data_IF_257262920855
#
_entry.id   IF_257262920855
#
_cell.length_a   1.000
_cell.length_b   1.000
_cell.length_c   1.000
_cell.angle_alpha   90.00
_cell.angle_beta   90.00
_cell.angle_gamma   90.00
#
_symmetry.space_group_name_H-M   'P 1'
#
loop_
_entity.id
_entity.type
_entity.pdbx_description
1 polymer ?
#
# COMPACT_ATOMS: atom_id res chain seq x y z
N UNK A 1 45.92 -20.32 3.94
CA UNK A 1 44.40 -20.73 5.03
C UNK A 1 44.23 -21.96 4.40
N UNK A 2 43.99 -23.44 5.32
CA UNK A 2 43.48 -24.72 5.76
C UNK A 2 42.42 -24.57 4.71
N UNK A 3 42.23 -25.14 3.72
CA UNK A 3 40.53 -25.43 3.14
C UNK A 3 39.88 -26.23 3.86
N UNK A 4 38.66 -25.38 4.72
CA UNK A 4 37.86 -26.04 5.42
C UNK A 4 37.03 -26.08 4.55
N UNK A 5 36.47 -27.50 4.40
CA UNK A 5 35.07 -27.65 3.65
C UNK A 5 34.05 -27.63 4.32
N UNK A 6 32.84 -27.52 3.68
CA UNK A 6 31.83 -27.00 4.02
C UNK A 6 31.11 -28.25 5.13
N UNK A 7 30.56 -27.95 5.92
CA UNK A 7 29.95 -28.90 7.10
C UNK A 7 28.74 -29.70 6.75
N UNK A 8 28.47 -30.12 6.59
CA UNK A 8 26.69 -30.68 6.98
C UNK A 8 25.80 -30.38 7.16
N UNK A 9 25.74 -29.47 8.21
CA UNK A 9 24.75 -28.74 9.44
C UNK A 9 25.15 -27.09 8.97
N UNK A 10 26.05 -26.52 8.21
CA UNK A 10 26.43 -25.36 8.63
C UNK A 10 25.62 -24.61 7.88
N UNK A 11 24.68 -24.83 7.17
CA UNK A 11 23.46 -24.02 6.48
C UNK A 11 22.41 -23.98 7.69
N UNK A 12 22.19 -25.25 8.62
CA UNK A 12 21.11 -24.96 9.48
C UNK A 12 21.65 -24.30 10.95
N UNK A 13 23.02 -24.58 10.74
CA UNK A 13 23.31 -23.61 12.29
C UNK A 13 23.21 -22.23 11.86
N UNK A 14 23.67 -21.34 10.75
CA UNK A 14 23.07 -19.98 9.92
C UNK A 14 21.67 -19.55 10.45
N UNK A 15 20.78 -20.59 9.93
CA UNK A 15 19.17 -20.48 10.11
C UNK A 15 19.03 -20.43 11.62
N UNK A 16 19.38 -20.91 12.61
CA UNK A 16 19.06 -20.97 14.51
C UNK A 16 20.04 -19.70 14.51
N UNK A 17 20.97 -19.40 13.90
CA UNK A 17 21.42 -18.14 14.44
C UNK A 17 20.51 -16.72 14.15
N UNK A 18 19.99 -17.01 12.35
CA UNK A 18 19.11 -15.76 12.48
C UNK A 18 17.59 -15.73 13.18
N UNK A 19 17.36 -17.19 13.22
CA UNK A 19 16.03 -17.56 14.41
C UNK A 19 16.57 -16.68 16.06
N UNK A 20 17.98 -16.93 16.54
CA UNK A 20 17.92 -16.40 17.47
C UNK A 20 17.88 -14.55 17.48
N UNK A 21 18.80 -14.19 16.45
CA UNK A 21 18.94 -12.58 15.58
C UNK A 21 16.83 -11.86 15.46
N UNK A 22 15.95 -12.47 15.62
CA UNK A 22 15.13 -12.40 15.50
C UNK A 22 14.41 -11.88 14.24
N UNK A 23 14.06 -12.95 13.40
CA UNK A 23 13.30 -12.89 12.43
C UNK A 23 12.25 -12.60 11.85
N UNK A 24 12.01 -10.88 11.85
CA UNK A 24 10.94 -10.50 11.34
C UNK A 24 9.82 -10.39 10.90
N UNK A 25 9.98 -11.13 9.50
CA UNK A 25 9.18 -12.49 8.52
C UNK A 25 8.38 -13.52 9.22
N UNK A 26 9.38 -14.26 10.16
CA UNK A 26 9.08 -15.57 10.76
C UNK A 26 8.06 -15.15 12.23
N UNK A 27 8.16 -14.23 12.43
CA UNK A 27 7.60 -13.29 13.46
C UNK A 27 6.22 -12.95 12.93
N UNK A 28 6.24 -12.45 11.90
CA UNK A 28 4.63 -12.19 11.65
C UNK A 28 3.85 -13.43 10.68
N UNK A 29 5.09 -14.06 10.26
CA UNK A 29 3.76 -15.71 9.81
C UNK A 29 3.61 -16.10 11.09
N UNK A 30 3.97 -16.28 12.07
CA UNK A 30 4.01 -17.12 13.57
C UNK A 30 2.15 -16.44 13.99
N UNK A 31 2.04 -15.38 13.90
CA UNK A 31 0.70 -14.77 14.40
C UNK A 31 -0.15 -14.53 13.33
N UNK A 32 -0.01 -14.74 12.41
CA UNK A 32 -1.20 -14.34 10.97
C UNK A 32 -1.26 -15.33 10.59
N UNK A 33 -2.61 -15.99 10.78
CA UNK A 33 -3.21 -17.10 10.48
C UNK A 33 -3.49 -16.90 8.89
N UNK A 34 -2.12 -17.08 7.92
CA UNK A 34 -2.81 -16.64 6.87
C UNK A 34 -3.74 -17.93 5.95
N UNK A 35 -3.97 -18.99 6.02
CA UNK A 35 -5.57 -19.57 5.96
C UNK A 35 -6.21 -18.74 5.82
N UNK A 36 -6.65 -18.20 6.73
CA UNK A 36 -7.82 -17.39 6.89
C UNK A 36 -8.50 -16.32 5.78
N UNK A 37 -7.09 -16.21 4.95
CA UNK A 37 -7.04 -15.21 3.59
C UNK A 37 -7.96 -16.41 2.04
N UNK A 38 -7.39 -17.99 2.58
CA UNK A 38 -7.66 -19.10 1.43
C UNK A 38 -8.86 -18.81 0.92
N UNK A 39 -9.73 -18.96 1.46
CA UNK A 39 -11.00 -18.26 0.51
C UNK A 39 -11.49 -17.42 -0.31
N UNK A 40 -10.82 -16.46 0.05
CA UNK A 40 -10.80 -15.11 -0.71
C UNK A 40 -10.09 -15.21 -1.85
N UNK A 41 -8.28 -15.62 -1.89
CA UNK A 41 -7.62 -16.08 -2.74
C UNK A 41 -7.99 -17.41 -3.82
N UNK A 42 -8.92 -18.13 -3.41
CA UNK A 42 -9.97 -18.98 -4.41
C UNK A 42 -10.14 -18.84 -5.32
N UNK A 43 -11.26 -17.99 -4.36
CA UNK A 43 -11.91 -16.93 -5.63
C UNK A 43 -11.53 -15.93 -6.33
N UNK A 44 -10.51 -15.55 -6.60
CA UNK A 44 -9.49 -14.27 -6.97
C UNK A 44 -8.77 -15.49 -7.84
N UNK A 45 -8.18 -16.77 -7.41
CA UNK A 45 -7.79 -17.24 -8.53
C UNK A 45 -8.33 -18.37 -9.77
N UNK A 46 -9.77 -18.46 -9.29
CA UNK A 46 -10.53 -19.40 -9.54
C UNK A 46 -10.64 -19.30 -11.19
N UNK A 47 -10.57 -20.66 -11.92
CA UNK A 47 -10.59 -20.52 -13.26
C UNK A 47 -9.04 -20.23 -14.17
N UNK A 48 -8.23 -19.80 -13.62
CA UNK A 48 -6.87 -19.36 -13.91
C UNK A 48 -6.00 -20.82 -13.90
N UNK A 49 -6.08 -21.32 -12.41
CA UNK A 49 -5.25 -22.89 -12.77
C UNK A 49 -5.75 -24.21 -13.57
N UNK A 50 -7.32 -23.53 -13.80
CA UNK A 50 -8.35 -24.92 -14.64
C UNK A 50 -7.72 -24.68 -16.26
N UNK A 51 -7.56 -23.90 -16.88
CA UNK A 51 -6.89 -23.47 -17.75
C UNK A 51 -6.05 -24.01 -17.97
N UNK A 52 -5.11 -24.63 -17.35
CA UNK A 52 -3.91 -25.92 -17.42
C UNK A 52 -4.48 -27.13 -17.41
N UNK A 53 -4.05 -27.39 -18.52
CA UNK A 53 -5.15 -29.26 -18.73
C UNK A 53 -3.95 -30.06 -17.84
N UNK A 54 -4.81 -31.06 -17.79
CA UNK A 54 -4.52 -32.23 -16.52
C UNK A 54 -2.95 -32.91 -16.73
N UNK A 55 -2.19 -32.27 -17.67
CA UNK A 55 -0.46 -32.87 -17.36
C UNK A 55 0.18 -31.79 -16.84
N UNK A 56 -0.18 -30.77 -16.76
CA UNK A 56 0.87 -29.78 -16.52
C UNK A 56 1.55 -29.42 -15.02
N UNK A 57 2.74 -28.64 -14.88
CA UNK A 57 3.23 -28.61 -13.55
C UNK A 57 2.10 -27.97 -12.62
N UNK A 58 2.02 -28.90 -10.96
CA UNK A 58 1.01 -28.28 -10.55
C UNK A 58 1.59 -26.57 -9.95
N UNK A 59 0.16 -26.04 -10.19
CA UNK A 59 -0.07 -24.62 -9.50
C UNK A 59 0.43 -24.20 -8.09
N UNK A 60 1.25 -23.13 -8.01
CA UNK A 60 2.04 -22.76 -6.72
C UNK A 60 0.36 -22.43 -5.45
N UNK A 61 0.99 -22.86 -4.23
CA UNK A 61 0.09 -22.79 -3.34
C UNK A 61 -0.70 -21.16 -3.67
N UNK A 62 -1.85 -20.79 -3.15
CA UNK A 62 -2.26 -19.21 -3.21
C UNK A 62 -1.97 -18.36 -2.21
N UNK A 63 -2.04 -19.11 -0.87
CA UNK A 63 -1.29 -18.67 -0.03
C UNK A 63 0.43 -17.75 0.20
N UNK A 64 0.67 -19.37 -0.33
CA UNK A 64 2.22 -18.86 -1.00
C UNK A 64 2.34 -17.35 -1.87
N UNK A 65 1.35 -17.88 -2.72
CA UNK A 65 1.63 -16.49 -4.17
C UNK A 65 1.26 -15.14 -3.10
N UNK A 66 0.40 -15.12 -2.12
CA UNK A 66 -0.38 -14.11 -1.70
C UNK A 66 0.96 -13.63 -0.45
N UNK A 67 1.87 -15.10 -0.22
CA UNK A 67 2.80 -14.23 1.03
C UNK A 67 3.96 -13.72 -0.01
N UNK A 68 3.80 -13.93 -1.53
CA UNK A 68 5.19 -13.33 -2.25
C UNK A 68 4.42 -11.59 -2.76
N UNK A 69 3.27 -11.94 -2.70
CA UNK A 69 2.77 -10.18 -2.82
C UNK A 69 3.42 -8.94 -1.73
N UNK A 70 3.05 -10.17 -0.09
CA UNK A 70 3.26 -9.24 0.79
C UNK A 70 4.73 -9.05 1.26
N UNK A 71 6.02 -9.86 0.68
CA UNK A 71 7.20 -9.59 0.45
C UNK A 71 7.00 -8.79 -0.55
N UNK A 72 6.65 -8.63 -1.51
CA UNK A 72 7.09 -7.58 -2.40
C UNK A 72 6.42 -5.93 -1.99
N UNK A 73 5.70 -6.21 -1.74
CA UNK A 73 4.99 -4.85 -0.98
C UNK A 73 5.89 -4.38 0.32
N UNK A 74 6.21 -4.96 1.22
CA UNK A 74 7.15 -4.69 2.69
C UNK A 74 8.43 -4.32 1.86
N UNK A 75 8.99 -4.44 0.74
CA UNK A 75 10.25 -3.85 0.27
C UNK A 75 10.26 -3.35 -0.52
N UNK A 76 9.05 -2.98 -1.54
CA UNK A 76 8.87 -2.06 -2.67
C UNK A 76 10.06 -3.10 -3.99
N UNK A 77 10.11 -4.44 -4.05
CA UNK A 77 11.19 -5.05 -5.20
C UNK A 77 10.19 -5.23 -6.11
N UNK A 78 11.26 -4.76 -7.14
CA UNK A 78 10.61 -5.28 -8.55
C UNK A 78 10.01 -6.90 -8.60
N UNK A 79 9.26 -7.51 -10.19
CA UNK A 79 9.20 -9.03 -10.15
C UNK A 79 10.39 -9.80 -10.25
N UNK A 80 11.37 -9.05 -10.98
CA UNK A 80 12.76 -9.56 -11.63
C UNK A 80 13.78 -9.40 -10.28
N UNK A 81 13.88 -8.45 -9.38
CA UNK A 81 14.48 -8.50 -8.15
C UNK A 81 13.96 -9.31 -7.39
N UNK A 82 12.47 -9.54 -7.30
CA UNK A 82 12.05 -10.53 -6.12
C UNK A 82 12.26 -11.82 -6.72
N UNK A 83 12.31 -12.69 -7.52
CA UNK A 83 12.73 -13.52 -8.15
C UNK A 83 14.31 -13.93 -7.82
N UNK A 84 15.18 -12.78 -8.25
CA UNK A 84 16.27 -12.69 -7.56
C UNK A 84 16.62 -13.28 -6.22
N UNK A 85 15.91 -12.22 -5.13
CA UNK A 85 16.04 -12.19 -3.54
C UNK A 85 15.52 -13.34 -3.01
N UNK A 86 14.20 -14.09 -4.09
CA UNK A 86 13.82 -15.10 -3.25
C UNK A 86 14.52 -16.59 -3.71
N UNK A 87 15.87 -16.20 -4.78
CA UNK A 87 17.05 -17.78 -4.90
C UNK A 87 17.96 -17.21 -3.80
N UNK A 88 18.22 -16.61 -3.12
CA UNK A 88 19.42 -15.28 -2.88
C UNK A 88 19.02 -15.67 -0.96
N UNK A 89 17.81 -15.32 -0.55
CA UNK A 89 17.01 -14.90 0.35
C UNK A 89 16.51 -16.25 1.23
N UNK A 90 17.16 -17.22 2.15
CA UNK A 90 16.42 -18.17 2.68
C UNK A 90 15.68 -17.67 3.72
N UNK A 91 15.53 -16.13 4.35
CA UNK A 91 14.37 -16.18 5.11
C UNK A 91 13.42 -15.45 4.67
N UNK A 92 13.54 -15.25 3.06
CA UNK A 92 12.14 -14.91 2.16
C UNK A 92 11.71 -16.19 1.51
N UNK A 93 12.29 -17.51 1.32
CA UNK A 93 11.96 -18.58 1.24
C UNK A 93 11.21 -19.45 2.01
N UNK A 94 11.46 -19.20 3.74
CA UNK A 94 10.73 -19.85 4.72
C UNK A 94 9.74 -18.94 5.18
N UNK A 95 9.33 -17.65 5.04
CA UNK A 95 8.46 -16.85 5.22
C UNK A 95 7.45 -17.13 4.47
N UNK A 96 7.45 -17.51 2.95
CA UNK A 96 6.96 -17.64 1.70
C UNK A 96 6.66 -19.08 1.77
N UNK A 97 7.13 -20.29 2.33
CA UNK A 97 6.87 -21.50 2.39
C UNK A 97 7.14 -22.18 1.96
N UNK A 98 8.71 -22.03 0.75
CA UNK A 98 9.03 -22.14 -0.08
C UNK A 98 10.39 -23.60 0.75
N UNK A 99 10.20 -24.66 0.62
CA UNK A 99 11.82 -25.59 0.99
C UNK A 99 12.62 -25.60 -0.49
N UNK A 100 13.97 -26.22 -0.02
CA UNK A 100 15.59 -25.76 -1.17
C UNK A 100 14.69 -26.52 -2.09
N UNK A 101 14.29 -27.55 -2.36
CA UNK A 101 13.43 -28.43 -3.58
C UNK A 101 12.58 -27.65 -4.35
N UNK A 102 11.87 -26.76 -3.81
CA UNK A 102 10.64 -26.17 -4.24
C UNK A 102 10.84 -25.04 -5.72
N UNK A 103 10.51 -25.20 -6.44
CA UNK A 103 10.85 -24.22 -7.67
C UNK A 103 10.75 -22.70 -6.80
N UNK A 104 11.05 -22.37 -7.38
CA UNK A 104 11.36 -20.74 -7.02
C UNK A 104 10.11 -20.04 -8.37
N UNK A 105 9.37 -19.24 -7.92
CA UNK A 105 8.28 -18.25 -8.76
C UNK A 105 9.32 -17.61 -9.95
N UNK A 106 9.56 -17.22 -11.07
CA UNK A 106 9.55 -16.22 -11.68
C UNK A 106 9.02 -15.15 -11.84
N UNK A 107 9.48 -13.72 -12.39
CA UNK A 107 8.85 -12.89 -12.58
C UNK A 107 7.45 -12.51 -12.81
N UNK A 108 7.82 -13.13 -14.45
CA UNK A 108 6.76 -13.36 -15.34
C UNK A 108 5.37 -13.93 -14.50
N UNK A 109 5.78 -15.17 -13.84
CA UNK A 109 4.40 -15.66 -13.03
C UNK A 109 4.04 -15.18 -11.57
N UNK A 110 5.21 -14.16 -11.26
CA UNK A 110 4.57 -13.01 -9.99
C UNK A 110 3.82 -11.94 -10.78
N UNK A 111 4.44 -11.46 -12.11
CA UNK A 111 3.32 -10.33 -12.81
C UNK A 111 1.99 -11.23 -12.72
N UNK A 112 1.94 -12.81 -13.40
CA UNK A 112 0.59 -12.53 -13.66
C UNK A 112 -0.39 -12.99 -12.35
N UNK A 113 -0.05 -13.46 -11.00
CA UNK A 113 -0.33 -13.66 -9.91
C UNK A 113 -1.32 -12.18 -9.58
N UNK A 114 -0.48 -11.67 -9.68
CA UNK A 114 -0.38 -9.46 -9.51
C UNK A 114 -1.72 -9.25 -9.91
N UNK A 115 -1.30 -9.76 -11.75
CA UNK A 115 -2.20 -8.88 -12.58
C UNK A 115 -3.40 -9.72 -12.92
N UNK A 116 -3.72 -10.96 -12.06
CA UNK A 116 -5.21 -11.08 -12.42
C UNK A 116 -5.79 -11.09 -10.74
N UNK A 117 -5.34 -10.72 -9.79
CA UNK A 117 -6.12 -10.49 -8.35
C UNK A 117 -6.36 -9.05 -8.74
N UNK A 118 -5.50 -8.06 -9.73
CA UNK A 118 -6.22 -6.26 -10.35
C UNK A 118 -6.99 -6.53 -10.92
N UNK A 119 -7.30 -7.40 -12.02
CA UNK A 119 -8.55 -7.61 -12.75
C UNK A 119 -10.02 -8.22 -12.28
N UNK A 120 -9.26 -8.73 -11.28
CA UNK A 120 -10.47 -9.36 -10.34
C UNK A 120 -11.59 -8.32 -9.24
N UNK A 121 -10.36 -7.21 -8.86
CA UNK A 121 -10.32 -6.39 -7.73
C UNK A 121 -10.39 -6.91 -6.56
N UNK A 122 -9.63 -7.72 -6.47
CA UNK A 122 -9.36 -8.49 -4.68
C UNK A 122 -8.69 -7.85 -4.09
N UNK A 123 -7.96 -6.64 -4.51
CA UNK A 123 -6.57 -6.23 -3.30
C UNK A 123 -7.72 -5.28 -2.06
N UNK A 124 -8.55 -4.45 -2.48
CA UNK A 124 -10.06 -4.58 -1.53
C UNK A 124 -10.52 -5.42 -0.60
N UNK A 125 -10.65 -6.21 -1.13
CA UNK A 125 -11.38 -7.71 -0.52
C UNK A 125 -10.60 -8.25 0.74
N UNK A 126 -9.13 -7.93 -0.13
CA UNK A 126 -7.79 -8.66 0.57
C UNK A 126 -8.13 -7.88 2.11
N UNK A 127 -7.79 -6.65 1.84
CA UNK A 127 -7.80 -5.56 2.77
C UNK A 127 -8.75 -5.43 3.77
N UNK A 128 -10.18 -5.58 3.38
CA UNK A 128 -11.32 -5.63 4.61
C UNK A 128 -11.44 -7.30 4.85
N UNK A 129 -11.03 -8.36 4.44
CA UNK A 129 -10.51 -9.89 4.91
C UNK A 129 -9.56 -9.52 6.01
N UNK A 130 -8.39 -8.66 6.49
CA UNK A 130 -7.41 -8.49 7.32
C UNK A 130 -8.20 -7.90 8.32
N UNK A 131 -9.06 -7.01 8.16
CA UNK A 131 -10.21 -6.27 9.19
C UNK A 131 -10.95 -6.88 9.55
N UNK A 132 -11.91 -8.09 9.28
CA UNK A 132 -12.44 -8.88 9.79
C UNK A 132 -11.64 -10.24 10.88
N UNK A 133 -10.30 -10.06 10.16
CA UNK A 133 -9.32 -10.54 11.43
C UNK A 133 -8.77 -10.34 12.30
N UNK A 134 -8.62 -8.62 11.97
CA UNK A 134 -8.42 -8.26 13.27
C UNK A 134 -9.90 -8.21 14.27
N UNK A 135 -11.07 -7.87 13.95
CA UNK A 135 -11.92 -8.30 14.89
C UNK A 135 -12.61 -9.37 15.10
N UNK A 136 -11.78 -10.07 14.53
CA UNK A 136 -11.73 -11.42 15.29
C UNK A 136 -10.99 -11.92 16.28
N UNK A 137 -9.73 -11.19 16.74
CA UNK A 137 -8.68 -11.05 17.50
C UNK A 137 -9.00 -10.42 18.33
N UNK A 138 -10.10 -9.09 18.43
CA UNK A 138 -10.43 -8.50 19.14
C UNK A 138 -9.49 -7.25 19.50
N UNK A 139 -8.96 -6.78 18.06
CA UNK A 139 -8.27 -5.51 18.22
C UNK A 139 -9.10 -4.46 17.10
N UNK A 140 -9.54 -3.51 18.33
CA UNK A 140 -10.72 -2.61 18.12
C UNK A 140 -9.59 -1.52 17.73
N UNK A 141 -10.35 -1.02 16.26
CA UNK A 141 -9.56 0.62 16.50
C UNK A 141 -10.34 1.77 16.35
N UNK A 142 -11.04 1.64 17.40
CA UNK A 142 -12.13 3.03 17.31
C UNK A 142 -11.90 3.91 18.41
N UNK A 143 -10.53 4.50 18.27
CA UNK A 143 -10.36 5.45 19.11
C UNK A 143 -10.52 7.25 18.42
N UNK A 144 -10.66 7.20 17.59
CA UNK A 144 -10.63 8.00 16.21
C UNK A 144 -10.37 7.89 15.33
N UNK A 145 -10.20 8.89 14.17
CA UNK A 145 -9.53 8.59 12.68
C UNK A 145 -8.42 9.77 12.71
N UNK A 146 -7.24 9.53 11.90
CA UNK A 146 -6.68 10.54 11.01
C UNK A 146 -7.01 10.86 9.89
N UNK A 147 -6.78 11.43 9.16
CA UNK A 147 -7.35 11.04 7.59
C UNK A 147 -6.18 12.38 6.99
N UNK A 148 -5.37 11.95 6.28
CA UNK A 148 -4.32 12.68 5.92
C UNK A 148 -3.75 11.70 4.33
N UNK A 149 -3.41 12.48 3.70
CA UNK A 149 -2.51 11.66 2.29
C UNK A 149 -0.79 12.19 1.81
N UNK A 150 -0.64 10.91 0.97
CA UNK A 150 0.90 11.10 0.94
C UNK A 150 1.08 10.96 -0.67
N UNK A 151 1.85 11.47 -1.08
CA UNK A 151 2.34 11.45 -2.69
C UNK A 151 2.89 9.96 -2.63
N UNK A 152 2.93 9.22 -3.87
CA UNK A 152 3.11 8.07 -4.38
C UNK A 152 3.74 8.27 -5.39
N UNK A 153 5.04 8.62 -5.49
CA UNK A 153 5.57 9.05 -7.24
C UNK A 153 6.41 7.89 -8.14
N UNK A 154 6.47 8.11 -9.02
CA UNK A 154 6.58 7.30 -10.43
C UNK A 154 8.04 7.38 -10.92
N UNK A 155 8.60 7.09 -11.89
CA UNK A 155 9.56 7.62 -12.95
C UNK A 155 8.78 8.23 -13.46
N UNK A 156 9.70 9.66 -13.23
CA UNK A 156 9.00 10.79 -14.33
C UNK A 156 9.09 10.67 -15.86
N UNK A 157 7.96 10.58 -16.55
CA UNK A 157 8.03 10.64 -17.80
C UNK A 157 8.44 11.67 -18.67
N UNK A 158 9.17 11.97 -20.01
CA UNK A 158 9.55 12.46 -20.90
C UNK A 158 8.82 13.05 -21.79
N UNK A 159 7.52 13.87 -21.59
CA UNK A 159 6.87 13.84 -22.48
C UNK A 159 7.31 15.90 -22.63
N UNK A 160 6.52 16.00 -23.68
CA UNK A 160 6.70 17.63 -24.31
C UNK A 160 5.53 18.46 -23.20
N UNK A 161 5.51 19.80 -23.35
CA UNK A 161 4.50 20.53 -22.65
C UNK A 161 3.21 20.26 -22.84
N UNK A 162 2.86 20.08 -24.61
CA UNK A 162 1.64 20.26 -25.69
C UNK A 162 1.07 18.39 -24.65
N UNK A 163 1.85 17.45 -25.01
CA UNK A 163 1.23 15.97 -24.69
C UNK A 163 0.93 15.98 -22.97
N UNK A 164 1.39 16.85 -22.29
CA UNK A 164 1.37 16.77 -20.80
C UNK A 164 -0.27 17.78 -20.64
N UNK A 165 -0.47 19.07 -21.33
CA UNK A 165 -1.70 19.40 -21.52
C UNK A 165 -2.88 18.34 -22.00
N UNK A 166 -2.22 17.82 -23.06
CA UNK A 166 -3.49 16.80 -23.82
C UNK A 166 -3.91 15.43 -22.69
N UNK A 167 -2.47 14.91 -21.95
CA UNK A 167 -3.04 14.20 -20.66
C UNK A 167 -3.77 14.75 -20.17
N UNK A 168 -3.32 16.29 -19.55
CA UNK A 168 -4.19 16.89 -18.26
C UNK A 168 -5.84 16.88 -18.74
N UNK A 169 -6.12 17.02 -20.24
CA UNK A 169 -7.29 17.05 -19.96
C UNK A 169 -8.39 15.83 -20.67
N UNK A 170 -7.90 15.04 -20.27
CA UNK A 170 -7.81 13.20 -20.12
C UNK A 170 -8.09 12.85 -21.39
N UNK A 171 -7.48 13.51 -22.77
CA UNK A 171 -7.19 13.01 -24.02
C UNK A 171 -5.52 11.88 -23.92
N UNK A 172 -5.74 11.36 -25.01
CA UNK A 172 -4.42 11.04 -25.71
C UNK A 172 -3.18 11.25 -26.65
N UNK A 173 -2.68 12.02 -26.92
CA UNK A 173 -1.61 12.52 -27.87
C UNK A 173 -1.91 12.26 -29.26
N UNK A 174 -2.79 12.75 -30.71
CA UNK A 174 -2.54 11.88 -31.27
C UNK A 174 -1.59 10.85 -32.12
N UNK A 175 0.06 11.69 -32.19
CA UNK A 175 0.80 11.10 -31.98
C UNK A 175 1.17 9.86 -31.36
N UNK A 176 0.55 9.63 -30.63
CA UNK A 176 0.89 8.64 -29.75
C UNK A 176 -0.21 6.96 -30.17
N UNK A 177 -1.44 7.87 -30.86
CA UNK A 177 -2.45 6.73 -31.46
C UNK A 177 -1.99 6.36 -33.02
N UNK A 178 -1.31 6.53 -33.81
CA UNK A 178 -0.22 6.31 -35.18
C UNK A 178 -0.21 4.96 -34.88
N UNK A 179 -0.32 4.30 -36.43
CA UNK A 179 -0.09 3.35 -36.44
C UNK A 179 1.66 3.00 -35.83
N UNK A 180 1.88 1.59 -35.62
CA UNK A 180 3.26 1.36 -35.37
C UNK A 180 4.06 2.29 -33.69
N UNK A 181 3.21 2.96 -33.27
CA UNK A 181 3.40 3.44 -31.67
C UNK A 181 2.90 2.72 -30.80
N UNK A 182 2.46 1.92 -30.81
CA UNK A 182 1.60 0.89 -29.88
C UNK A 182 2.36 0.64 -28.68
N UNK A 183 3.93 0.28 -29.09
CA UNK A 183 4.58 0.06 -28.02
C UNK A 183 5.19 1.53 -26.97
N UNK A 184 4.95 2.59 -27.35
CA UNK A 184 4.92 3.85 -27.08
C UNK A 184 4.01 4.13 -25.58
N UNK A 185 2.96 3.43 -26.34
CA UNK A 185 1.38 4.34 -25.91
C UNK A 185 1.27 2.82 -24.90
N UNK A 186 1.91 1.65 -24.67
CA UNK A 186 1.79 0.87 -23.55
C UNK A 186 3.05 1.23 -22.91
N UNK A 187 3.78 1.90 -22.67
CA UNK A 187 4.99 2.34 -21.45
C UNK A 187 4.56 3.83 -20.85
N UNK A 188 3.54 4.39 -21.88
CA UNK A 188 3.29 5.76 -21.38
C UNK A 188 1.99 5.83 -20.12
N UNK A 189 1.97 6.55 -18.91
CA UNK A 189 0.70 6.54 -17.73
C UNK A 189 -0.07 7.39 -18.37
N UNK A 190 -0.77 7.54 -18.70
CA UNK A 190 -1.97 8.55 -18.87
C UNK A 190 -2.94 9.17 -17.83
N UNK A 191 -2.74 8.67 -16.97
CA UNK A 191 -3.79 8.48 -15.49
C UNK A 191 -2.47 9.08 -14.55
N UNK A 192 -1.88 9.19 -14.52
CA UNK A 192 -0.41 10.18 -13.73
C UNK A 192 -0.52 11.05 -13.82
N UNK A 193 -0.57 11.90 -12.71
CA UNK A 193 -0.88 13.64 -12.95
C UNK A 193 0.83 14.43 -12.13
N UNK A 194 0.90 15.26 -12.25
CA UNK A 194 2.06 16.18 -11.93
C UNK A 194 1.19 17.16 -10.80
N UNK A 195 1.90 17.30 -9.93
CA UNK A 195 1.62 17.76 -8.80
C UNK A 195 2.63 18.63 -7.87
N UNK A 196 2.73 20.31 -7.40
CA UNK A 196 3.48 21.03 -6.81
C UNK A 196 3.19 21.28 -5.37
N UNK A 197 4.06 20.75 -4.37
CA UNK A 197 4.05 20.92 -2.96
C UNK A 197 5.04 21.41 -2.26
N UNK A 198 4.93 22.40 -1.64
CA UNK A 198 6.17 23.30 -1.11
C UNK A 198 7.16 23.23 -2.01
N UNK A 199 7.30 23.50 -3.15
CA UNK A 199 8.38 24.00 -3.85
C UNK A 199 9.22 22.54 -4.63
N UNK A 200 8.23 21.22 -3.76
CA UNK A 200 8.45 19.91 -4.68
C UNK A 200 7.49 19.62 -5.61
N UNK A 201 8.08 18.87 -6.82
CA UNK A 201 7.51 18.43 -7.64
C UNK A 201 7.00 17.07 -7.67
N UNK A 202 5.89 16.58 -7.49
CA UNK A 202 5.49 15.34 -7.34
C UNK A 202 5.10 14.52 -8.92
N UNK A 203 5.08 13.44 -9.50
CA UNK A 203 4.44 12.98 -10.48
C UNK A 203 3.68 11.45 -9.81
N UNK A 204 2.85 11.26 -10.30
CA UNK A 204 2.49 10.12 -9.87
C UNK A 204 0.91 10.18 -9.91
N UNK A 205 0.80 9.50 -8.36
CA UNK A 205 -0.44 9.61 -7.49
C UNK A 205 -0.62 9.75 -5.98
N UNK A 206 -1.76 9.85 -5.51
CA UNK A 206 -1.71 10.39 -3.55
C UNK A 206 -2.77 8.95 -3.25
N UNK A 207 -1.98 8.71 -2.13
CA UNK A 207 -2.96 7.57 -1.27
C UNK A 207 -3.40 8.58 -0.01
N UNK A 208 -4.72 8.59 -0.27
CA UNK A 208 -5.41 8.67 0.75
C UNK A 208 -5.70 8.11 1.80
N UNK A 209 -5.30 8.22 3.32
CA UNK A 209 -5.41 6.92 4.09
C UNK A 209 -6.39 7.93 5.29
N UNK A 210 -7.19 6.74 5.48
CA UNK A 210 -8.17 7.23 7.60
C UNK A 210 -7.50 6.00 7.91
N UNK A 211 -6.56 6.83 9.33
CA UNK A 211 -5.90 6.06 9.71
C UNK A 211 -6.51 6.36 11.50
N UNK A 212 -6.45 4.38 12.22
CA UNK A 212 -7.05 4.86 13.78
C UNK A 212 -5.82 4.99 14.30
N UNK A 213 -6.52 6.75 15.22
CA UNK A 213 -5.43 7.26 15.88
C UNK A 213 -4.74 6.68 16.76
N UNK A 214 -4.92 5.73 17.93
CA UNK A 214 -4.13 4.70 19.04
C UNK A 214 -3.19 3.84 18.65
N UNK A 215 -4.05 2.86 17.50
CA UNK A 215 -3.37 1.51 17.25
C UNK A 215 -2.52 2.06 15.51
N UNK A 216 -2.58 3.07 15.40
CA UNK A 216 -2.02 3.80 13.63
C UNK A 216 -2.27 2.88 12.53
N UNK A 217 -3.48 1.90 12.50
CA UNK A 217 -3.87 0.76 11.30
C UNK A 217 -4.51 1.55 10.45
N UNK A 218 -4.41 1.69 9.18
CA UNK A 218 -4.94 2.05 8.17
C UNK A 218 -6.56 1.34 8.11
N UNK A 219 -7.48 2.25 8.43
CA UNK A 219 -8.73 1.56 8.02
C UNK A 219 -9.89 1.81 7.05
N UNK A 220 -9.33 2.75 5.94
CA UNK A 220 -9.31 2.50 4.82
C UNK A 220 -8.56 3.46 3.89
N UNK A 221 -8.45 3.39 2.64
CA UNK A 221 -7.46 4.25 1.84
C UNK A 221 -8.17 3.94 0.08
N UNK A 222 -8.00 5.54 -0.31
CA UNK A 222 -8.66 5.81 -1.15
C UNK A 222 -7.09 6.68 -2.28
N UNK A 223 -7.34 5.82 -3.51
CA UNK A 223 -6.34 5.92 -4.12
C UNK A 223 -6.95 7.21 -5.49
N UNK A 224 -5.57 8.29 -5.81
CA UNK A 224 -5.89 9.22 -6.82
C UNK A 224 -4.78 10.01 -7.56
N UNK A 225 -5.19 10.10 -9.11
CA UNK A 225 -3.70 11.13 -9.58
C UNK A 225 -3.24 12.12 -8.41
N UNK A 226 -1.88 12.38 -8.47
CA UNK A 226 -1.45 13.46 -7.56
C UNK A 226 -1.99 14.76 -7.69
N UNK A 227 -2.79 15.26 -8.62
CA UNK A 227 -2.89 16.43 -8.98
C UNK A 227 -4.59 16.84 -8.38
N UNK A 228 -4.91 15.51 -7.73
CA UNK A 228 -6.16 15.74 -6.94
C UNK A 228 -5.80 16.35 -5.28
N UNK A 229 -6.74 17.62 -5.18
CA UNK A 229 -6.45 18.35 -3.83
C UNK A 229 -7.22 17.13 -2.94
N UNK A 230 -6.81 17.42 -1.52
CA UNK A 230 -6.68 16.00 -1.04
C UNK A 230 -8.08 15.91 0.18
N UNK A 231 -8.85 17.35 0.21
CA UNK A 231 -9.85 17.77 0.34
C UNK A 231 -11.12 16.59 -0.39
N UNK A 232 -10.89 16.00 -1.41
CA UNK A 232 -11.60 15.88 -2.23
C UNK A 232 -12.10 14.10 -1.75
N UNK A 233 -11.23 13.09 -1.28
CA UNK A 233 -11.45 12.07 -1.02
C UNK A 233 -11.87 11.82 0.36
N UNK A 234 -12.17 13.02 0.94
CA UNK A 234 -12.92 12.83 2.37
C UNK A 234 -14.05 11.87 2.42
N UNK A 235 -15.12 12.14 1.44
CA UNK A 235 -16.12 11.59 1.32
C UNK A 235 -15.93 10.09 1.30
N UNK A 236 -15.26 9.91 0.45
CA UNK A 236 -15.08 8.11 0.13
C UNK A 236 -14.19 7.38 1.43
N UNK A 237 -13.34 8.47 2.10
CA UNK A 237 -12.48 8.01 3.45
C UNK A 237 -13.46 7.63 4.36
N UNK A 238 -14.92 8.53 4.33
CA UNK A 238 -15.57 8.29 6.09
C UNK A 238 -16.72 7.14 6.39
N UNK A 239 -16.98 6.24 6.59
CA UNK A 239 -18.14 5.51 6.84
C UNK A 239 -18.80 5.59 8.23
N UNK A 240 -20.19 4.58 8.39
CA UNK A 240 -21.02 4.90 9.29
C UNK A 240 -20.35 4.44 10.66
N UNK A 241 -19.16 3.60 10.70
CA UNK A 241 -18.40 3.62 12.10
C UNK A 241 -17.58 4.97 12.37
N UNK A 242 -17.66 6.04 11.63
CA UNK A 242 -16.81 7.03 12.87
C UNK A 242 -18.26 7.74 13.52
N UNK A 243 -19.44 7.63 13.78
CA UNK A 243 -20.56 8.34 14.12
C UNK A 243 -20.00 8.11 15.51
N UNK A 244 -20.17 9.74 16.23
CA UNK A 244 -19.84 9.84 17.12
C UNK A 244 -18.16 10.06 18.26
N UNK A 245 -17.43 9.59 16.86
CA UNK A 245 -15.78 9.66 17.00
C UNK A 245 -15.20 11.39 16.43
N UNK A 246 -13.77 11.36 16.89
CA UNK A 246 -13.19 12.58 16.24
C UNK A 246 -12.25 12.03 14.97
N UNK A 247 -12.80 13.23 14.09
CA UNK A 247 -11.99 13.24 12.51
C UNK A 247 -10.65 14.41 12.98
N UNK A 248 -9.66 14.23 12.82
CA UNK A 248 -8.24 14.81 12.76
C UNK A 248 -8.06 14.52 11.50
N UNK A 249 -7.99 16.25 10.95
CA UNK A 249 -7.80 16.52 9.72
C UNK A 249 -6.56 17.91 9.55
N UNK A 250 -5.76 17.73 8.34
CA UNK A 250 -5.41 19.03 8.03
C UNK A 250 -5.85 20.35 7.69
N UNK A 251 -5.39 21.60 7.25
CA UNK A 251 -6.38 22.74 7.40
C UNK A 251 -6.19 22.41 5.73
N UNK A 252 -6.10 21.48 4.85
CA UNK A 252 -6.85 21.78 3.52
C UNK A 252 -8.27 20.88 3.69
N UNK A 253 -8.60 20.49 4.69
CA UNK A 253 -9.94 19.91 4.99
C UNK A 253 -10.70 21.00 5.66
N UNK A 254 -10.39 22.15 5.70
CA UNK A 254 -11.20 23.28 6.93
C UNK A 254 -12.10 24.01 6.20
N UNK A 255 -12.68 23.66 4.48
CA UNK A 255 -13.41 24.24 4.15
C UNK A 255 -15.04 23.99 4.53
N UNK A 256 -16.36 24.58 4.43
CA UNK A 256 -17.68 24.31 4.83
C UNK A 256 -18.02 22.85 4.30
N UNK A 257 -17.91 22.90 2.88
CA UNK A 257 -18.00 21.37 2.19
C UNK A 257 -17.52 20.12 3.26
N UNK A 258 -15.93 19.97 3.69
CA UNK A 258 -15.83 18.98 3.97
C UNK A 258 -16.31 19.03 5.63
N UNK A 259 -16.34 20.20 6.38
CA UNK A 259 -16.69 20.12 7.62
C UNK A 259 -18.28 19.52 7.31
N UNK A 260 -19.22 19.70 6.90
CA UNK A 260 -20.78 19.42 6.41
C UNK A 260 -20.67 17.90 6.24
N UNK A 261 -19.71 17.20 5.32
CA UNK A 261 -19.26 15.87 5.34
C UNK A 261 -18.94 15.11 6.40
N UNK A 262 -18.58 15.53 7.32
CA UNK A 262 -17.98 15.04 8.59
C UNK A 262 -18.87 15.05 9.57
N UNK A 263 -19.77 16.31 9.43
CA UNK A 263 -21.38 16.47 10.46
C UNK A 263 -22.08 15.33 9.68
N UNK A 264 -22.54 15.37 8.92
CA UNK A 264 -23.06 14.65 8.22
C UNK A 264 -23.39 12.75 8.67
N UNK A 265 -22.01 12.32 8.95
CA UNK A 265 -21.50 11.07 9.37
C UNK A 265 -21.67 10.80 10.66
N UNK A 266 -22.37 11.84 11.18
CA UNK A 266 -22.79 12.28 12.64
C UNK A 266 -20.59 12.14 13.85
N UNK A 267 -20.21 12.60 12.78
CA UNK A 267 -18.66 12.59 13.33
C UNK A 267 -18.27 14.12 14.19
N UNK A 268 -17.32 14.19 14.46
CA UNK A 268 -16.94 15.32 15.67
C UNK A 268 -15.31 15.25 14.60
N UNK A 269 -15.69 16.73 13.81
CA UNK A 269 -14.46 17.63 13.57
C UNK A 269 -13.36 18.26 14.01
N UNK A 270 -12.11 17.68 14.18
CA UNK A 270 -11.16 17.86 14.71
C UNK A 270 -10.01 18.82 13.59
N UNK A 271 -10.71 19.45 12.31
CA UNK A 271 -9.43 19.93 11.24
C UNK A 271 -9.09 21.37 12.07
N UNK A 272 -7.77 21.45 11.34
CA UNK A 272 -6.64 22.53 12.14
C UNK A 272 -7.66 23.44 11.12
N UNK A 273 -7.57 24.93 11.63
CA UNK A 273 -7.94 26.28 11.01
C UNK A 273 -6.97 26.62 10.00
N UNK A 274 -7.12 26.82 9.00
CA UNK A 274 -6.64 28.26 8.35
C UNK A 274 -6.48 29.45 8.06
N UNK A 275 -5.41 30.04 8.48
CA UNK A 275 -5.36 31.55 8.53
C UNK A 275 -5.65 31.83 7.05
N UNK A 276 -6.38 33.29 7.04
CA UNK A 276 -6.26 33.60 5.37
C UNK A 276 -5.88 34.94 5.63
N UNK A 277 -5.58 35.78 4.61
CA UNK A 277 -5.39 37.01 3.57
C UNK A 277 -5.76 37.93 4.69
N UNK A 278 -5.55 38.82 5.12
CA UNK A 278 -5.80 39.62 6.17
C UNK A 278 -6.61 39.18 7.44
N UNK A 279 -6.34 37.88 7.20
CA UNK A 279 -7.21 37.41 9.09
C UNK A 279 -6.29 36.10 9.56
N UNK A 280 -5.28 36.18 10.15
CA UNK A 280 -4.07 35.74 10.98
C UNK A 280 -4.86 34.51 11.72
N UNK A 281 -4.58 33.60 12.17
CA UNK A 281 -4.72 32.69 12.93
C UNK A 281 -4.72 33.61 14.35
N UNK A 282 -5.61 33.42 15.49
CA UNK A 282 -5.51 34.39 16.54
C UNK A 282 -4.97 33.14 17.32
N UNK A 283 -4.30 33.86 19.07
CA UNK A 283 -3.47 32.96 19.45
C UNK A 283 -3.87 31.22 20.15
N UNK A 284 -5.85 31.79 20.03
CA UNK A 284 -6.58 30.65 20.60
C UNK A 284 -6.77 29.54 19.29
N UNK A 285 -6.53 29.80 18.37
CA UNK A 285 -6.71 29.12 17.09
C UNK A 285 -5.18 28.41 16.95
N UNK A 286 -4.36 29.14 17.21
CA UNK A 286 -3.09 28.43 17.16
C UNK A 286 -2.80 27.53 18.06
N UNK A 287 -3.28 27.34 19.32
CA UNK A 287 -3.59 26.58 20.45
C UNK A 287 -4.11 25.35 20.08
N UNK A 288 -5.42 25.50 19.26
CA UNK A 288 -5.93 24.55 19.36
C UNK A 288 -5.28 23.80 18.42
N UNK A 289 -4.82 24.27 17.15
CA UNK A 289 -4.08 23.40 15.85
C UNK A 289 -2.84 23.17 16.46
N UNK A 290 -1.97 23.69 17.55
CA UNK A 290 -0.86 23.11 18.10
C UNK A 290 -1.39 21.35 18.93
N UNK A 291 -2.85 21.30 19.81
CA UNK A 291 -3.11 20.54 20.25
C UNK A 291 -3.47 19.67 18.90
N UNK A 292 -4.36 19.65 18.12
CA UNK A 292 -4.50 18.81 16.59
C UNK A 292 -3.04 18.19 16.18
N UNK A 293 -2.66 18.97 15.80
CA UNK A 293 -1.18 18.53 14.96
C UNK A 293 -0.56 17.34 16.01
N UNK A 294 -0.57 17.27 17.12
CA UNK A 294 0.25 16.58 18.34
C UNK A 294 -0.26 15.19 18.06
N UNK A 295 -2.11 15.24 17.82
CA UNK A 295 -2.46 13.91 17.28
C UNK A 295 -2.10 13.57 15.96
N UNK A 296 -2.07 14.35 15.24
CA UNK A 296 -2.46 14.01 13.33
C UNK A 296 -0.86 13.43 13.45
N UNK A 297 0.50 14.23 14.16
CA UNK A 297 1.51 13.84 13.72
C UNK A 297 2.13 11.84 14.28
N UNK A 298 0.73 11.64 14.42
CA UNK A 298 0.70 9.83 14.26
C UNK A 298 0.79 9.12 12.98
N UNK A 299 0.49 9.62 12.26
CA UNK A 299 -0.13 9.14 10.32
C UNK A 299 1.51 9.42 10.12
N UNK A 300 2.41 10.82 10.24
CA UNK A 300 3.64 10.52 9.84
C UNK A 300 4.37 9.71 10.08
N UNK A 301 4.15 8.87 11.49
CA UNK A 301 4.83 7.02 11.32
C UNK A 301 4.51 6.26 10.56
N UNK A 302 3.14 6.44 9.92
CA UNK A 302 2.43 5.26 9.36
C UNK A 302 3.46 5.49 7.60
N UNK A 303 3.36 6.84 7.13
CA UNK A 303 3.85 7.18 5.75
C UNK A 303 5.66 7.22 6.51
N UNK A 304 6.13 7.73 7.38
CA UNK A 304 7.89 7.32 7.62
C UNK A 304 8.43 6.03 7.78
N UNK A 305 6.94 4.47 8.22
CA UNK A 305 7.41 3.25 8.05
C UNK A 305 6.93 3.11 6.18
N UNK A 306 6.11 3.36 6.21
CA UNK A 306 5.97 2.78 4.30
C UNK A 306 7.71 3.54 3.30
N UNK A 307 8.05 4.63 3.72
CA UNK A 307 8.88 5.42 2.94
C UNK A 307 10.22 5.10 3.40
N UNK A 308 10.63 4.78 5.09
CA UNK A 308 12.18 4.31 5.08
C UNK A 308 12.07 2.95 5.37
N UNK A 309 11.45 2.35 5.80
CA UNK A 309 11.42 0.56 6.10
C UNK A 309 10.58 -0.29 4.89
N UNK A 310 9.91 0.53 4.53
CA UNK A 310 9.02 -0.29 3.12
C UNK A 310 9.49 0.09 1.83
N UNK A 311 10.95 0.54 1.51
CA UNK A 311 11.30 0.83 0.41
C UNK A 311 10.63 2.16 -0.39
N UNK A 312 10.46 2.68 0.12
CA UNK A 312 9.72 4.03 -0.11
C UNK A 312 8.13 3.95 -1.24
N UNK A 313 7.65 5.35 -1.08
CA UNK A 313 6.15 5.63 -1.57
C UNK A 313 6.54 5.65 -2.88
N UNK A 314 6.69 4.72 -3.51
CA UNK A 314 7.25 4.78 -5.29
C UNK A 314 6.68 3.39 -6.13
N UNK A 315 6.13 3.72 -6.85
CA UNK A 315 5.55 2.96 -8.05
C UNK A 315 6.12 2.61 -9.18
N UNK A 316 6.27 0.66 -10.50
CA UNK A 316 6.60 0.98 -11.43
C UNK A 316 5.45 0.82 -12.66
N UNK A 317 4.37 0.28 -11.75
CA UNK A 317 3.63 0.16 -12.66
C UNK A 317 2.25 1.16 -13.68
N UNK A 318 1.96 0.60 -14.76
CA UNK A 318 1.52 1.75 -15.33
C UNK A 318 -0.49 2.13 -15.49
N UNK A 319 -0.88 2.89 -14.93
CA UNK A 319 -2.43 3.02 -15.21
C UNK A 319 -2.76 3.29 -13.64
N UNK A 320 -4.30 3.51 -13.28
CA UNK A 320 -4.39 4.08 -12.27
C UNK A 320 -5.46 2.74 -11.52
N UNK A 321 -5.54 1.72 -12.33
CA UNK A 321 -6.09 0.61 -11.40
C UNK A 321 -4.96 -0.42 -11.12
N UNK A 322 -4.07 -0.60 -11.56
CA UNK A 322 -2.50 -1.31 -11.24
C UNK A 322 -1.84 -0.20 -9.92
N UNK A 323 -2.05 1.38 -9.89
CA UNK A 323 -1.73 1.94 -9.03
C UNK A 323 -2.41 1.92 -7.64
N UNK A 324 -3.48 1.80 -7.70
CA UNK A 324 -4.28 1.58 -6.84
C UNK A 324 -4.31 0.05 -6.50
N UNK A 325 -4.21 -1.03 -6.59
CA UNK A 325 -4.13 -1.94 -6.32
C UNK A 325 -2.70 -2.26 -5.78
N UNK A 326 -1.31 -1.77 -6.12
CA UNK A 326 -0.66 -1.71 -5.66
C UNK A 326 -0.23 -0.55 -4.27
N UNK A 327 -0.75 0.15 -4.65
CA UNK A 327 -0.42 1.15 -3.30
C UNK A 327 -1.71 0.06 -1.88
N UNK A 328 -2.99 0.07 -2.42
CA UNK A 328 -3.96 -1.04 -1.32
C UNK A 328 -3.03 -1.94 -0.72
N UNK A 329 -2.29 -2.97 -1.58
CA UNK A 329 -1.27 -3.73 -1.14
C UNK A 329 -0.22 -3.63 -0.35
N UNK A 330 0.40 -2.54 -0.62
CA UNK A 330 1.37 -1.89 0.20
C UNK A 330 0.62 -1.29 1.87
N UNK A 331 -0.54 -0.66 1.55
CA UNK A 331 -1.61 -0.51 3.04
C UNK A 331 -1.64 -1.45 3.72
N UNK A 332 -1.94 -2.57 3.01
CA UNK A 332 -2.51 -4.26 3.57
C UNK A 332 -1.00 -4.30 4.23
N UNK A 333 0.40 -4.27 3.38
CA UNK A 333 1.28 -5.35 4.10
C UNK A 333 1.51 -4.24 5.38
N UNK A 334 1.67 -2.68 5.49
CA UNK A 334 1.84 -2.21 6.32
C UNK A 334 1.02 -2.56 7.61
N UNK A 335 0.11 -2.80 7.53
CA UNK A 335 -1.52 -3.02 8.31
C UNK A 335 -1.02 -4.12 9.06
N UNK A 336 -0.36 -5.38 8.04
CA UNK A 336 0.10 -6.64 9.12
C UNK A 336 1.29 -6.49 9.44
N UNK A 337 2.46 -5.68 9.18
CA UNK A 337 3.36 -5.50 9.91
C UNK A 337 3.30 -4.78 11.80
N UNK A 338 2.30 -3.87 11.16
CA UNK A 338 1.80 -2.70 12.40
C UNK A 338 1.56 -4.05 13.32
N UNK A 339 0.17 -5.17 13.10
CA UNK A 339 -0.43 -5.75 13.63
C UNK A 339 0.80 -6.90 13.78
N UNK A 340 1.80 -7.00 14.18
CA UNK A 340 3.00 -7.64 14.53
C UNK A 340 3.52 -7.10 15.89
N UNK A 341 3.17 -5.77 15.58
CA UNK A 341 3.91 -4.99 17.06
C UNK A 341 2.79 -3.98 17.94
N UNK A 342 1.56 -4.80 17.37
CA UNK A 342 0.30 -4.56 18.35
C UNK A 342 0.15 -5.96 19.34
N UNK A 343 0.40 -7.29 18.73
CA UNK A 343 0.51 -8.29 19.19
C UNK A 343 1.58 -8.41 19.84
N UNK A 344 2.35 -7.24 20.07
CA UNK A 344 3.64 -7.39 21.41
C UNK A 344 3.31 -6.63 22.44
N UNK A 345 2.29 -6.83 22.65
CA UNK A 345 1.87 -6.37 23.93
C UNK A 345 1.25 -7.36 25.13
#
# INVERSE_FOLDING_TARGET
MAEKHQGLFDAEFRLRKIDTLGDPLQRLDSILDWEYFRPLLNKGFKNVDAEKGKGGRPPFDYVLRFKTLVVQALYNISDDALEFQINDRRTFQRFIGLEDKDPIPDAKTIWVWRETLVQRKMFEKLFKRFWKYLDEKDIKANSGSIIDASFVDKPRQRNTKDENETIKNGSIPEDWQEAGKETKLRQKDTDARWACKNKETHYGYKNHVKVDRQTKLIKKAVVTHAAVHDSQALESLLDKGDAGKPIYADSAYSGKAQLQTIEKRKAYPRVNEKGRRNKPLTKTQMARNRSLSKTRARVEHVFGQMTHSMGGMFLRCVGIVRAEAAIIMKNLAYNMWRYRVLVRA
#
